data_IF_964627277406
#
_entry.id   IF_964627277406
#
_cell.length_a   1.000
_cell.length_b   1.000
_cell.length_c   1.000
_cell.angle_alpha   90.00
_cell.angle_beta   90.00
_cell.angle_gamma   90.00
#
_symmetry.space_group_name_H-M   'P 1'
#
loop_
_entity.id
_entity.type
_entity.pdbx_description
1 polymer ?
#
# COMPACT_ATOMS: atom_id res chain seq x y z
N UNK A 1 0.67 -31.90 27.72
CA UNK A 1 1.63 -31.92 26.72
C UNK A 1 1.79 -31.17 26.64
N UNK A 2 2.89 -30.14 26.95
CA UNK A 2 3.20 -28.83 26.06
C UNK A 2 3.88 -29.28 24.89
N UNK A 3 2.90 -28.63 23.60
CA UNK A 3 3.44 -28.58 21.92
C UNK A 3 4.54 -27.60 21.93
N UNK A 4 5.64 -28.53 21.96
CA UNK A 4 6.92 -27.35 21.62
C UNK A 4 7.44 -27.17 20.40
N UNK A 5 7.56 -26.00 20.10
CA UNK A 5 7.72 -25.55 18.19
C UNK A 5 8.84 -26.22 18.16
N UNK A 6 8.98 -26.91 16.48
CA UNK A 6 10.09 -27.33 15.92
C UNK A 6 11.24 -26.22 16.21
N UNK A 7 11.35 -25.31 16.12
CA UNK A 7 12.03 -24.03 16.25
C UNK A 7 12.66 -24.14 17.47
N UNK A 8 12.26 -24.25 18.88
CA UNK A 8 12.27 -24.27 20.07
C UNK A 8 12.79 -25.65 20.61
N UNK A 9 12.59 -26.95 19.88
CA UNK A 9 13.38 -28.24 19.55
C UNK A 9 14.52 -28.07 19.31
N UNK A 10 14.47 -27.40 18.35
CA UNK A 10 15.87 -27.21 17.64
C UNK A 10 17.04 -26.49 18.39
N UNK A 11 16.25 -25.30 19.02
CA UNK A 11 17.33 -24.51 19.87
C UNK A 11 17.45 -25.29 21.34
N UNK A 12 16.59 -25.96 22.15
CA UNK A 12 16.93 -27.00 23.09
C UNK A 12 17.96 -27.89 23.06
N UNK A 13 18.23 -28.28 21.79
CA UNK A 13 18.98 -29.29 21.40
C UNK A 13 20.40 -28.48 20.75
N UNK A 14 20.56 -27.31 20.67
CA UNK A 14 21.84 -26.68 20.54
C UNK A 14 22.30 -26.87 18.94
N UNK A 15 21.81 -27.30 17.74
CA UNK A 15 21.57 -27.15 16.43
C UNK A 15 20.70 -26.32 15.43
N UNK A 16 20.68 -26.01 14.73
CA UNK A 16 20.73 -24.92 13.75
C UNK A 16 19.50 -25.60 13.23
N UNK A 17 18.16 -25.00 12.73
CA UNK A 17 17.00 -25.43 12.63
C UNK A 17 17.22 -25.98 10.99
N UNK A 18 17.46 -26.04 10.21
CA UNK A 18 17.91 -26.30 8.95
C UNK A 18 18.50 -27.75 9.07
N UNK A 19 19.41 -27.47 10.04
CA UNK A 19 19.79 -29.70 10.31
C UNK A 19 18.66 -30.16 10.94
N UNK A 20 18.50 -29.39 12.19
CA UNK A 20 17.12 -30.11 12.95
C UNK A 20 15.88 -30.65 11.88
N UNK A 21 15.45 -29.95 11.22
CA UNK A 21 14.46 -30.22 9.76
C UNK A 21 15.59 -30.97 8.95
N UNK A 22 16.31 -31.16 8.34
CA UNK A 22 16.97 -32.17 7.75
C UNK A 22 16.83 -33.82 8.60
N UNK A 23 17.20 -33.99 9.92
CA UNK A 23 17.34 -35.44 10.30
C UNK A 23 15.65 -35.30 10.65
N UNK A 24 14.82 -34.51 11.10
CA UNK A 24 13.51 -34.53 11.03
C UNK A 24 12.89 -35.20 10.43
N UNK A 25 13.16 -35.02 8.98
CA UNK A 25 12.21 -35.32 7.98
C UNK A 25 13.12 -37.13 7.93
N UNK A 26 14.24 -37.00 7.78
CA UNK A 26 15.06 -38.53 7.26
C UNK A 26 14.43 -39.39 8.43
N UNK A 27 14.51 -39.17 9.80
CA UNK A 27 13.77 -39.82 10.69
C UNK A 27 12.26 -39.95 10.69
N UNK A 28 11.45 -39.19 9.85
CA UNK A 28 10.08 -39.20 10.14
C UNK A 28 9.18 -38.88 11.16
N UNK A 29 10.10 -38.00 11.73
CA UNK A 29 9.72 -37.34 12.95
C UNK A 29 9.27 -36.07 12.76
N UNK A 30 8.86 -35.47 11.23
CA UNK A 30 8.74 -34.08 10.78
C UNK A 30 7.22 -34.31 10.36
N UNK A 31 6.19 -33.37 10.76
CA UNK A 31 5.04 -33.28 10.67
C UNK A 31 4.51 -31.56 9.62
N UNK A 32 4.50 -31.65 9.01
CA UNK A 32 4.21 -30.61 8.32
C UNK A 32 2.98 -29.82 8.69
N UNK A 33 1.79 -30.74 9.28
CA UNK A 33 0.65 -30.06 10.01
C UNK A 33 1.32 -29.17 11.56
N UNK A 34 1.88 -29.37 11.70
CA UNK A 34 2.80 -28.29 13.18
C UNK A 34 3.07 -27.29 12.66
N UNK A 35 2.02 -26.49 13.26
CA UNK A 35 2.73 -24.95 12.47
C UNK A 35 4.14 -24.07 12.59
N UNK A 36 4.50 -24.46 11.42
CA UNK A 36 5.94 -23.66 11.66
C UNK A 36 6.27 -22.05 12.30
N UNK A 37 6.30 -21.74 13.74
CA UNK A 37 6.63 -20.32 13.75
C UNK A 37 5.21 -20.12 15.00
N UNK A 38 5.72 -18.83 15.60
CA UNK A 38 4.92 -18.31 16.78
C UNK A 38 3.57 -17.93 15.74
N UNK A 39 2.93 -18.42 16.22
CA UNK A 39 1.34 -18.05 16.39
C UNK A 39 1.60 -16.65 16.73
N UNK A 40 1.95 -15.70 15.66
CA UNK A 40 1.20 -14.51 15.65
C UNK A 40 0.14 -14.88 15.83
N UNK A 41 -0.34 -14.06 17.38
CA UNK A 41 -2.19 -14.44 16.96
C UNK A 41 -2.23 -12.87 16.28
N UNK A 42 -2.86 -13.60 15.35
CA UNK A 42 -3.56 -12.77 14.49
C UNK A 42 -4.39 -11.72 14.92
N UNK A 43 -3.47 -10.62 15.02
CA UNK A 43 -4.53 -9.27 15.53
C UNK A 43 -5.77 -9.63 15.40
N UNK A 44 -7.07 -9.55 16.20
CA UNK A 44 -7.93 -9.13 15.52
C UNK A 44 -8.21 -8.57 14.48
N UNK A 45 -8.82 -8.35 13.29
CA UNK A 45 -8.59 -7.64 12.44
C UNK A 45 -9.07 -6.11 12.81
N UNK A 46 -8.35 -5.47 12.66
CA UNK A 46 -8.76 -4.39 12.26
C UNK A 46 -10.23 -3.43 11.79
N UNK A 47 -11.12 -3.15 12.46
CA UNK A 47 -12.45 -2.58 12.40
C UNK A 47 -11.94 -1.45 11.04
N UNK A 48 -12.48 -1.63 10.13
CA UNK A 48 -12.89 -0.28 8.81
C UNK A 48 -12.96 1.26 9.51
N UNK A 49 -14.33 0.53 10.25
CA UNK A 49 -15.03 2.21 10.88
C UNK A 49 -13.47 2.83 12.08
N UNK A 50 -12.67 1.82 12.71
CA UNK A 50 -11.38 2.24 13.87
C UNK A 50 -10.67 3.43 13.41
N UNK A 51 -10.32 2.99 12.05
CA UNK A 51 -9.33 3.35 10.68
C UNK A 51 -9.92 4.41 10.12
N UNK A 52 -10.99 4.80 10.35
CA UNK A 52 -11.47 5.75 9.25
C UNK A 52 -11.71 7.29 10.49
N UNK A 53 -12.10 6.84 11.67
CA UNK A 53 -12.03 7.09 13.56
C UNK A 53 -10.57 7.94 13.45
N UNK A 54 -9.50 7.13 13.20
CA UNK A 54 -8.18 7.79 13.70
C UNK A 54 -7.77 6.91 14.63
N UNK A 55 -8.24 5.72 15.21
CA UNK A 55 -7.85 4.80 15.68
C UNK A 55 -6.45 4.70 15.27
N UNK A 56 -6.25 4.26 13.66
CA UNK A 56 -5.48 3.79 13.86
C UNK A 56 -4.38 4.33 12.59
N UNK A 57 -3.70 5.36 12.97
CA UNK A 57 -2.96 6.76 11.99
C UNK A 57 -1.79 5.74 11.20
N UNK A 58 -1.75 5.04 11.63
CA UNK A 58 -0.04 4.02 10.92
C UNK A 58 -0.56 3.13 10.21
N UNK A 59 -1.87 2.80 9.62
CA UNK A 59 -2.74 1.87 9.29
C UNK A 59 -2.31 1.65 7.81
N UNK A 60 -1.90 0.70 6.90
CA UNK A 60 -1.06 0.96 5.42
C UNK A 60 -2.36 1.35 4.40
N UNK A 61 -1.53 2.75 3.61
CA UNK A 61 -2.58 3.21 2.93
C UNK A 61 -3.17 2.04 1.73
N UNK A 62 -2.15 1.38 1.43
CA UNK A 62 -2.70 0.41 0.21
C UNK A 62 -3.87 -0.21 0.88
N UNK A 63 -3.48 -1.15 2.21
CA UNK A 63 -4.53 -1.99 2.86
C UNK A 63 -5.68 -1.26 3.12
N UNK A 64 -5.82 0.13 2.88
CA UNK A 64 -6.89 0.92 3.63
C UNK A 64 -7.52 1.05 2.05
N UNK A 65 -6.66 1.20 1.02
CA UNK A 65 -7.36 1.45 -0.42
C UNK A 65 -8.33 -0.29 -0.86
N UNK A 66 -7.32 -1.11 -1.01
CA UNK A 66 -8.29 -2.30 -1.11
C UNK A 66 -9.17 -2.70 -0.19
N UNK A 67 -9.63 -1.87 1.12
CA UNK A 67 -11.29 -2.71 2.00
C UNK A 67 -11.98 -1.15 1.58
N UNK A 68 -11.40 -0.60 1.50
CA UNK A 68 -12.40 0.45 0.70
C UNK A 68 -12.89 0.41 -0.42
N UNK A 69 -11.91 0.00 -1.40
CA UNK A 69 -13.15 -0.89 -2.37
C UNK A 69 -13.74 -1.93 -2.62
N UNK A 70 -13.50 -2.93 -1.70
CA UNK A 70 -14.07 -4.09 -1.74
C UNK A 70 -15.21 -4.46 -0.74
N UNK A 71 -15.17 -2.91 0.16
CA UNK A 71 -16.18 -2.91 0.83
C UNK A 71 -17.26 -1.68 0.69
N UNK A 72 -16.82 -1.27 -1.25
CA UNK A 72 -17.94 -0.20 -1.48
C UNK A 72 -17.89 1.20 -1.17
N UNK A 73 -16.67 1.57 -0.06
CA UNK A 73 -16.74 3.01 0.04
C UNK A 73 -16.27 4.26 -0.91
N UNK A 74 -15.30 3.40 -1.93
CA UNK A 74 -14.62 4.11 -2.83
C UNK A 74 -15.01 3.48 -4.02
N UNK A 75 -15.55 4.14 -5.14
CA UNK A 75 -15.49 3.20 -6.71
C UNK A 75 -14.13 3.19 -7.01
N UNK A 76 -13.67 2.37 -8.26
CA UNK A 76 -12.34 2.16 -8.00
C UNK A 76 -11.94 2.95 -9.66
N UNK A 77 -12.51 3.79 -9.45
CA UNK A 77 -12.19 4.90 -10.54
C UNK A 77 -11.55 6.57 -9.69
N UNK A 78 -10.74 7.24 -10.89
CA UNK A 78 -10.03 8.13 -10.74
C UNK A 78 -10.83 8.97 -10.47
N UNK A 79 -11.47 9.99 -9.33
CA UNK A 79 -12.24 10.60 -9.22
C UNK A 79 -11.72 12.29 -9.64
N UNK A 80 -10.37 11.99 -10.56
CA UNK A 80 -10.45 13.44 -11.22
C UNK A 80 -10.89 13.53 -12.58
N UNK A 81 -10.16 12.38 -13.25
CA UNK A 81 -10.50 12.28 -14.88
C UNK A 81 -11.90 11.27 -15.19
N UNK A 82 -11.82 10.13 -13.84
CA UNK A 82 -12.89 8.66 -14.40
C UNK A 82 -11.97 7.47 -15.10
N UNK A 83 -10.70 7.66 -15.12
CA UNK A 83 -10.28 6.55 -15.41
C UNK A 83 -10.32 5.16 -14.41
N UNK A 84 -10.43 3.78 -15.07
CA UNK A 84 -11.02 2.82 -14.87
C UNK A 84 -10.79 1.69 -15.35
N UNK A 85 -9.98 2.10 -16.15
CA UNK A 85 -9.01 0.37 -17.09
C UNK A 85 -8.55 -0.41 -16.53
N UNK A 86 -8.56 -1.47 -16.84
CA UNK A 86 -7.36 -2.85 -16.25
C UNK A 86 -6.36 -2.41 -16.63
N UNK A 87 -4.62 -2.83 -15.91
CA UNK A 87 -3.94 -2.71 -16.42
C UNK A 87 -3.39 -4.90 -16.96
N UNK A 88 -3.71 -5.29 -18.57
CA UNK A 88 -3.50 -6.03 -18.90
C UNK A 88 -2.57 -7.12 -18.49
N UNK A 89 -1.70 -6.75 -17.42
CA UNK A 89 -0.37 -7.58 -17.25
C UNK A 89 -1.02 -8.40 -15.55
N UNK A 90 -1.69 -8.06 -14.92
CA UNK A 90 -2.15 -8.04 -13.80
C UNK A 90 -4.00 -7.93 -13.72
N UNK A 91 -3.97 -7.55 -14.25
CA UNK A 91 -5.85 -6.89 -13.79
C UNK A 91 -6.28 -6.30 -13.31
N UNK A 92 -4.91 -5.12 -12.13
CA UNK A 92 -5.53 -4.31 -11.19
C UNK A 92 -5.56 -3.06 -12.10
N UNK A 93 -6.45 -2.24 -11.28
CA UNK A 93 -6.58 -0.76 -11.27
C UNK A 93 -5.41 -0.08 -11.02
N UNK A 94 -4.73 0.60 -11.97
CA UNK A 94 -3.32 1.44 -11.41
C UNK A 94 -3.80 2.98 -10.97
N UNK A 95 -4.47 2.60 -9.86
CA UNK A 95 -4.88 3.28 -9.05
C UNK A 95 -4.19 3.94 -7.48
N UNK A 96 -4.21 4.68 -6.82
CA UNK A 96 -3.41 5.32 -6.07
C UNK A 96 -4.56 6.02 -4.74
N UNK A 97 -4.61 5.59 -3.43
CA UNK A 97 -5.07 6.31 -2.41
C UNK A 97 -4.52 7.34 -2.42
N UNK A 98 -5.33 8.59 -2.49
CA UNK A 98 -5.10 10.12 -2.21
C UNK A 98 -5.55 10.92 -1.16
N UNK A 99 -4.96 11.87 -0.33
CA UNK A 99 -5.19 11.76 0.91
C UNK A 99 -5.54 14.06 0.74
N UNK A 100 -6.76 14.20 0.50
CA UNK A 100 -7.17 15.98 0.14
C UNK A 100 -5.87 16.39 1.01
N UNK A 101 -6.06 17.12 2.45
CA UNK A 101 -4.92 17.57 2.99
C UNK A 101 -3.40 17.17 3.26
N UNK A 102 -3.12 15.92 2.43
CA UNK A 102 -1.53 15.60 2.39
C UNK A 102 -1.42 15.12 3.53
N UNK A 103 -2.28 14.46 4.50
CA UNK A 103 -1.60 13.85 5.51
C UNK A 103 -2.10 12.69 5.47
N UNK A 104 -1.18 11.76 5.55
CA UNK A 104 -1.66 10.19 5.76
C UNK A 104 -1.61 9.44 7.00
N UNK A 105 -1.93 10.36 7.60
CA UNK A 105 -2.97 10.04 9.12
C UNK A 105 -4.32 10.15 9.22
N UNK A 106 -4.13 11.36 8.39
CA UNK A 106 -5.82 11.83 8.53
C UNK A 106 -6.78 10.72 7.56
N UNK A 107 -7.34 9.70 8.11
CA UNK A 107 -7.99 8.45 7.30
C UNK A 107 -9.47 8.90 7.00
N UNK A 108 -9.88 9.87 7.94
CA UNK A 108 -11.72 10.22 7.27
C UNK A 108 -11.79 9.83 6.05
N UNK A 109 -13.05 9.12 5.81
CA UNK A 109 -13.34 9.25 4.63
C UNK A 109 -13.24 10.20 3.47
N UNK A 110 -14.01 11.17 4.06
CA UNK A 110 -13.94 12.56 3.66
C UNK A 110 -12.57 13.17 3.48
N UNK A 111 -11.60 12.87 3.75
CA UNK A 111 -10.21 13.15 3.29
C UNK A 111 -9.83 12.29 2.27
N UNK A 112 -10.41 11.06 1.78
CA UNK A 112 -9.79 9.85 1.06
C UNK A 112 -10.56 10.22 -0.34
N UNK A 113 -9.57 10.09 -1.52
CA UNK A 113 -10.05 10.04 -2.72
C UNK A 113 -8.87 9.00 -3.64
N UNK A 114 -9.61 8.13 -4.77
CA UNK A 114 -8.45 7.75 -5.54
C UNK A 114 -8.02 8.73 -6.89
N UNK A 115 -6.77 8.87 -7.62
CA UNK A 115 -6.32 9.10 -8.30
C UNK A 115 -5.54 7.59 -9.43
N UNK A 116 -5.73 7.76 -10.72
CA UNK A 116 -4.71 7.35 -11.33
C UNK A 116 -3.06 8.00 -11.25
N UNK A 117 -2.76 7.02 -12.08
CA UNK A 117 -1.03 7.57 -11.92
C UNK A 117 -0.86 8.87 -12.66
N UNK A 118 -1.22 9.34 -13.45
CA UNK A 118 -1.31 10.54 -14.00
C UNK A 118 -1.92 11.73 -13.46
N UNK A 119 -3.18 11.47 -13.47
CA UNK A 119 -4.19 12.29 -12.20
C UNK A 119 -2.97 13.04 -10.76
N UNK A 120 -2.63 12.06 -10.08
CA UNK A 120 -1.53 11.86 -9.08
C UNK A 120 -0.48 12.89 -9.58
N UNK A 121 0.11 12.93 -10.63
CA UNK A 121 1.43 13.33 -10.77
C UNK A 121 1.16 14.57 -11.00
N UNK A 122 -0.13 14.88 -11.56
CA UNK A 122 -0.43 16.28 -12.16
C UNK A 122 -0.91 16.98 -11.20
N UNK A 123 -1.14 16.33 -10.18
CA UNK A 123 -1.69 17.29 -8.94
C UNK A 123 -1.46 17.33 -7.59
N UNK A 124 -0.27 16.35 -7.55
CA UNK A 124 0.32 16.09 -6.23
C UNK A 124 2.29 16.60 -6.16
N UNK A 125 3.17 16.48 -8.18
CA UNK A 125 4.10 16.91 -7.91
C UNK A 125 4.58 18.07 -8.61
N UNK A 126 3.40 19.51 -8.58
CA UNK A 126 4.08 20.76 -8.30
C UNK A 126 4.84 20.89 -7.42
N UNK A 127 4.90 19.85 -6.48
CA UNK A 127 5.84 19.96 -5.35
C UNK A 127 7.32 19.93 -5.51
N UNK A 128 7.80 19.15 -6.34
CA UNK A 128 8.93 19.18 -6.81
C UNK A 128 9.25 20.38 -7.73
N UNK A 129 9.79 21.44 -6.81
CA UNK A 129 10.56 22.57 -7.36
C UNK A 129 11.33 22.02 -8.45
N UNK A 130 11.03 21.31 -9.24
CA UNK A 130 11.35 21.55 -11.46
C UNK A 130 11.43 22.78 -11.56
N UNK A 131 12.46 23.67 -11.09
CA UNK A 131 12.71 24.64 -11.58
C UNK A 131 12.78 24.76 -12.67
N UNK A 132 11.96 25.09 -13.56
CA UNK A 132 11.64 25.24 -14.95
C UNK A 132 12.75 26.16 -15.80
N UNK A 133 13.34 25.64 -16.47
CA UNK A 133 14.46 26.52 -16.86
C UNK A 133 14.10 27.52 -17.44
N UNK A 134 15.09 28.54 -16.94
CA UNK A 134 15.03 30.29 -17.33
C UNK A 134 14.10 30.50 -19.01
N UNK A 135 14.74 29.67 -19.74
CA UNK A 135 14.12 29.55 -21.07
C UNK A 135 12.70 29.50 -21.40
N UNK A 136 12.43 28.34 -20.47
CA UNK A 136 10.64 27.66 -20.90
C UNK A 136 10.05 28.91 -20.39
N UNK A 137 10.62 29.85 -18.88
CA UNK A 137 9.09 31.10 -18.94
C UNK A 137 9.32 31.84 -19.54
N UNK A 138 10.46 31.90 -20.60
CA UNK A 138 10.72 33.49 -21.58
C UNK A 138 10.21 32.62 -23.22
N UNK A 139 9.92 31.55 -23.46
CA UNK A 139 8.75 30.93 -24.40
C UNK A 139 7.21 30.99 -23.97
N UNK A 140 7.18 30.84 -22.63
CA UNK A 140 5.65 30.89 -22.08
C UNK A 140 5.21 32.70 -22.49
N UNK A 141 6.19 33.91 -22.14
CA UNK A 141 5.82 35.46 -22.62
C UNK A 141 6.01 35.57 -23.53
N UNK A 142 6.71 35.01 -24.44
CA UNK A 142 6.88 35.34 -26.08
C UNK A 142 5.90 34.49 -26.67
N UNK A 143 4.79 33.74 -26.61
CA UNK A 143 3.77 33.00 -26.78
C UNK A 143 2.58 33.75 -26.21
N UNK A 144 2.51 34.54 -25.15
CA UNK A 144 1.39 34.90 -24.63
C UNK A 144 1.59 36.49 -25.12
N UNK A 145 2.61 37.01 -25.55
CA UNK A 145 2.44 38.40 -26.14
C UNK A 145 2.24 38.35 -28.10
N UNK A 146 2.71 37.09 -28.44
CA UNK A 146 1.82 37.27 -29.75
C UNK A 146 0.04 37.32 -29.80
N UNK A 147 -0.13 36.55 -28.89
CA UNK A 147 -1.47 36.62 -29.23
C UNK A 147 -2.91 37.17 -28.67
N UNK A 148 -1.95 38.23 -27.56
CA UNK A 148 -2.76 39.39 -27.05
C UNK A 148 -2.44 40.35 -27.92
N UNK A 149 -1.79 40.72 -29.12
CA UNK A 149 -1.95 41.38 -30.35
C UNK A 149 -3.09 41.22 -31.43
N UNK A 150 -3.77 40.42 -31.16
CA UNK A 150 -4.57 40.76 -32.03
C UNK A 150 -5.83 40.80 -31.50
#
# INVERSE_FOLDING_TARGET
NETISMRKAATLLGVAYNTFKKYAKRYELWDPSTPSGVFRDGGKPVELQAVLQGDHPHYSSSKLQLRLCRESYLAEECNNCGFDEYRPKDMTKPLMLDYLDDDSTNKALSNLRLLCYNCFYLLKMDRLDIKTPANVKSFQKAIIQVFATE
#
